data_IF_391547099873
#
_entry.id   IF_391547099873
#
_cell.length_a   1.000
_cell.length_b   1.000
_cell.length_c   1.000
_cell.angle_alpha   90.00
_cell.angle_beta   90.00
_cell.angle_gamma   90.00
#
_symmetry.space_group_name_H-M   'P 1'
#
loop_
_entity.id
_entity.type
_entity.pdbx_description
1 polymer ?
#
# COMPACT_ATOMS: atom_id res chain seq x y z
N UNK A 1 25.80 -9.60 -0.67
CA UNK A 1 26.21 -10.57 -0.02
C UNK A 1 26.33 -9.96 1.47
N UNK A 2 26.29 -11.05 2.31
CA UNK A 2 26.01 -10.96 3.95
C UNK A 2 27.40 -10.27 4.48
N UNK A 3 28.91 -10.47 3.58
CA UNK A 3 30.23 -10.40 3.57
C UNK A 3 30.23 -9.27 3.87
N UNK A 4 29.96 -8.61 2.51
CA UNK A 4 29.55 -7.27 1.69
C UNK A 4 29.20 -6.25 2.74
N UNK A 5 27.92 -6.19 2.99
CA UNK A 5 27.31 -5.98 3.82
C UNK A 5 27.90 -5.49 5.39
N UNK A 6 28.08 -6.49 6.17
CA UNK A 6 28.98 -6.71 6.98
C UNK A 6 30.52 -5.73 6.94
N UNK A 7 31.35 -5.92 6.17
CA UNK A 7 32.49 -4.85 5.59
C UNK A 7 32.24 -3.43 5.65
N UNK A 8 31.12 -3.37 5.07
CA UNK A 8 30.94 -2.16 4.69
C UNK A 8 30.62 -1.50 6.09
N UNK A 9 29.19 -1.93 6.69
CA UNK A 9 29.46 -1.31 8.35
C UNK A 9 30.66 -1.07 9.23
N UNK A 10 31.89 -2.37 9.26
CA UNK A 10 32.77 -2.14 9.85
C UNK A 10 33.72 -0.99 9.24
N UNK A 11 33.47 -0.55 8.00
CA UNK A 11 34.43 0.88 7.49
C UNK A 11 33.55 1.66 7.90
N UNK A 12 32.36 2.10 8.09
CA UNK A 12 31.98 2.89 8.51
C UNK A 12 31.13 3.35 7.69
N UNK A 13 30.07 2.67 6.90
CA UNK A 13 29.40 3.04 5.64
C UNK A 13 27.91 3.55 6.32
N UNK A 14 27.61 5.01 6.92
CA UNK A 14 26.21 5.29 7.15
C UNK A 14 25.02 4.62 6.85
N UNK A 15 24.66 4.54 5.88
CA UNK A 15 23.80 3.42 5.05
C UNK A 15 23.93 2.48 4.15
N UNK A 16 23.51 1.02 4.70
CA UNK A 16 23.79 0.14 3.58
C UNK A 16 21.91 -0.35 3.57
N UNK A 17 22.24 -0.37 2.04
CA UNK A 17 20.53 -1.46 1.89
C UNK A 17 21.11 -2.48 0.55
N UNK A 18 20.73 -3.69 0.51
CA UNK A 18 20.93 -4.55 0.25
C UNK A 18 19.43 -5.66 -0.61
N UNK A 19 19.67 -6.04 -1.01
CA UNK A 19 18.45 -6.58 -2.52
C UNK A 19 18.66 -8.27 -1.51
N UNK A 20 17.04 -8.71 -1.48
CA UNK A 20 16.73 -9.70 -0.50
C UNK A 20 15.55 -10.46 -1.27
N UNK A 21 15.38 -11.72 -1.87
CA UNK A 21 14.72 -12.80 -2.66
C UNK A 21 13.96 -13.55 -1.79
N UNK A 22 14.10 -13.64 -0.26
CA UNK A 22 13.23 -14.39 0.39
C UNK A 22 13.35 -13.44 2.04
N UNK A 23 12.54 -14.10 2.79
CA UNK A 23 12.14 -13.11 4.12
C UNK A 23 13.66 -13.90 4.97
N UNK A 24 14.06 -14.96 4.88
CA UNK A 24 15.07 -15.84 5.29
C UNK A 24 16.49 -14.59 4.94
N UNK A 25 16.40 -14.50 3.81
CA UNK A 25 17.47 -13.62 3.39
C UNK A 25 17.57 -12.18 3.81
N UNK A 26 16.48 -11.53 3.93
CA UNK A 26 16.22 -10.20 4.55
C UNK A 26 16.85 -10.28 6.07
N UNK A 27 16.25 -11.34 7.18
CA UNK A 27 16.88 -11.43 8.21
C UNK A 27 18.16 -11.89 8.52
N UNK A 28 18.96 -12.43 7.34
CA UNK A 28 20.22 -12.77 7.57
C UNK A 28 20.98 -11.10 7.36
N UNK A 29 20.28 -10.44 6.38
CA UNK A 29 21.08 -9.20 5.95
C UNK A 29 20.98 -8.21 6.43
N UNK A 30 20.12 -7.63 7.19
CA UNK A 30 19.62 -7.10 8.68
C UNK A 30 20.70 -7.12 10.13
N UNK A 31 20.61 -8.58 10.35
CA UNK A 31 21.46 -8.64 11.36
C UNK A 31 22.91 -8.86 11.23
N UNK A 32 23.70 -8.48 10.10
CA UNK A 32 25.10 -8.24 9.14
C UNK A 32 24.96 -6.78 9.05
N UNK A 33 24.25 -5.96 9.23
CA UNK A 33 24.48 -4.41 9.33
C UNK A 33 23.83 -4.31 8.14
N UNK A 34 22.71 -4.47 7.21
CA UNK A 34 22.17 -3.57 6.44
C UNK A 34 20.66 -2.53 6.95
N UNK A 35 20.78 -1.63 6.78
CA UNK A 35 20.05 -0.57 7.45
C UNK A 35 18.50 -0.76 6.81
N UNK A 36 18.68 -1.03 5.28
CA UNK A 36 17.24 -1.17 5.01
C UNK A 36 17.54 -2.38 3.73
N UNK A 37 16.12 -3.67 3.91
CA UNK A 37 16.34 -4.61 2.76
C UNK A 37 15.07 -4.13 1.90
N UNK A 38 15.56 -4.59 0.63
CA UNK A 38 14.46 -4.27 -0.43
C UNK A 38 14.15 -5.67 -1.13
N UNK A 39 13.01 -6.02 -1.53
CA UNK A 39 12.42 -7.05 -1.99
C UNK A 39 11.54 -6.56 -3.48
N UNK A 40 12.45 -6.06 -4.41
CA UNK A 40 12.10 -5.59 -5.81
C UNK A 40 10.94 -6.92 -6.45
N UNK A 41 11.80 -8.11 -6.14
CA UNK A 41 11.19 -9.05 -7.10
C UNK A 41 9.77 -9.78 -6.63
N UNK A 42 9.46 -9.68 -5.41
CA UNK A 42 8.58 -9.99 -4.88
C UNK A 42 7.74 -8.69 -4.85
N UNK A 43 8.28 -7.47 -4.72
CA UNK A 43 7.15 -6.11 -4.73
C UNK A 43 6.81 -6.24 -5.85
N UNK A 44 7.67 -5.74 -7.55
CA UNK A 44 7.67 -5.85 -8.94
C UNK A 44 6.03 -6.89 -8.97
N UNK A 45 6.40 -8.17 -8.51
CA UNK A 45 5.17 -9.23 -9.11
C UNK A 45 4.09 -9.14 -8.31
N UNK A 46 4.13 -8.56 -7.15
CA UNK A 46 2.52 -8.15 -6.59
C UNK A 46 2.14 -6.93 -7.16
N UNK A 47 2.78 -5.82 -7.55
CA UNK A 47 2.70 -4.76 -8.27
C UNK A 47 2.11 -5.07 -8.97
N UNK A 48 2.58 -6.10 -10.17
CA UNK A 48 2.40 -5.92 -11.44
C UNK A 48 1.19 -6.71 -11.79
N UNK A 49 0.64 -7.90 -10.28
CA UNK A 49 -0.75 -8.47 -10.25
C UNK A 49 -2.16 -7.86 -9.71
N UNK A 50 -1.32 -6.47 -9.14
CA UNK A 50 -2.64 -5.26 -8.90
C UNK A 50 -2.99 -4.77 -9.79
N UNK A 51 -1.93 -4.40 -11.09
CA UNK A 51 -2.63 -3.36 -11.91
C UNK A 51 -2.82 -3.81 -12.85
N UNK A 52 -2.50 -5.20 -13.07
CA UNK A 52 -2.71 -6.12 -14.48
C UNK A 52 -4.44 -6.68 -14.49
N UNK A 53 -4.68 -6.71 -12.89
CA UNK A 53 -5.99 -7.31 -12.35
C UNK A 53 -6.91 -5.78 -11.98
N UNK A 54 -6.31 -4.68 -12.42
CA UNK A 54 -7.37 -3.66 -11.57
C UNK A 54 -6.82 -2.60 -12.23
N UNK A 55 -7.89 -1.54 -13.30
CA UNK A 55 -7.58 -0.81 -13.79
C UNK A 55 -7.93 0.38 -12.55
N UNK A 56 -8.46 0.07 -11.56
CA UNK A 56 -8.28 1.13 -10.33
C UNK A 56 -8.01 1.66 -9.17
N UNK A 57 -6.31 0.73 -9.19
CA UNK A 57 -5.25 1.10 -8.21
C UNK A 57 -4.67 1.84 -8.75
N UNK A 58 -4.73 2.95 -8.57
CA UNK A 58 -3.88 4.22 -8.91
C UNK A 58 -2.54 4.04 -7.84
N UNK A 59 -2.11 3.32 -6.45
CA UNK A 59 -1.78 3.77 -5.76
C UNK A 59 -1.22 2.48 -5.19
N UNK A 60 -0.41 1.89 -4.46
CA UNK A 60 -0.03 0.99 -3.34
C UNK A 60 1.20 1.32 -2.28
N UNK A 61 0.69 0.76 -1.07
CA UNK A 61 1.77 0.80 -0.03
C UNK A 61 1.39 -0.59 0.62
N UNK A 62 2.54 -1.72 1.11
CA UNK A 62 1.89 -2.50 1.26
C UNK A 62 2.63 -1.72 3.19
N UNK A 63 1.76 -2.13 4.10
CA UNK A 63 2.02 -1.48 5.93
C UNK A 63 2.60 -3.09 6.26
N UNK A 64 2.56 -4.23 6.58
CA UNK A 64 2.66 -5.62 6.53
C UNK A 64 2.61 -6.66 5.77
N UNK A 65 2.38 -7.36 6.22
CA UNK A 65 2.18 -9.02 5.32
C UNK A 65 0.73 -9.28 5.32
N UNK A 66 -0.20 -8.55 6.05
CA UNK A 66 -1.65 -8.44 5.44
C UNK A 66 -2.45 -7.36 5.41
N UNK A 67 -2.08 -5.66 5.65
CA UNK A 67 -2.31 -4.69 5.55
C UNK A 67 -1.33 -4.00 4.60
N UNK A 68 -2.44 -2.95 3.81
CA UNK A 68 -1.99 -1.93 2.52
C UNK A 68 -2.66 -0.71 2.85
N UNK A 69 -2.23 0.48 2.46
CA UNK A 69 -2.95 1.31 1.98
C UNK A 69 -2.67 1.61 0.07
N UNK A 70 -4.46 1.87 -0.42
CA UNK A 70 -4.82 1.59 -1.86
C UNK A 70 -5.11 2.75 -2.26
N UNK A 71 -4.57 3.67 -2.98
CA UNK A 71 -5.22 4.86 -4.07
C UNK A 71 -6.24 4.19 -5.20
N UNK A 72 -7.17 4.17 -5.27
CA UNK A 72 -8.10 3.57 -5.95
C UNK A 72 -9.05 4.67 -6.58
N UNK A 73 -9.62 4.58 -7.58
CA UNK A 73 -10.46 5.11 -8.00
C UNK A 73 -11.99 4.95 -7.87
N UNK A 74 -12.88 5.87 -7.18
CA UNK A 74 -14.65 5.74 -6.75
C UNK A 74 -15.10 5.13 -7.87
N UNK A 75 -15.69 3.87 -7.51
CA UNK A 75 -16.61 2.97 -8.04
C UNK A 75 -17.78 3.55 -8.66
N UNK A 76 -18.07 3.86 -9.90
CA UNK A 76 -19.20 4.15 -10.47
C UNK A 76 -20.37 4.18 -10.11
N UNK A 77 -20.52 3.40 -9.42
CA UNK A 77 -22.01 2.83 -8.01
C UNK A 77 -21.94 3.68 -6.80
N UNK A 78 -20.23 4.23 -6.30
CA UNK A 78 -20.63 5.43 -4.99
C UNK A 78 -20.63 6.36 -5.57
N UNK A 79 -21.18 6.99 -7.12
CA UNK A 79 -20.72 8.41 -7.42
C UNK A 79 -22.26 8.73 -6.81
N UNK A 80 -21.74 10.07 -6.41
CA UNK A 80 -22.91 10.86 -5.72
C UNK A 80 -24.02 10.36 -3.92
N UNK A 81 -23.09 9.37 -3.65
CA UNK A 81 -23.26 8.50 -2.38
C UNK A 81 -22.33 9.01 -1.24
N UNK A 82 -22.65 9.08 -0.18
CA UNK A 82 -21.98 9.61 1.06
C UNK A 82 -20.80 8.37 1.87
N UNK A 83 -20.06 8.64 2.12
CA UNK A 83 -19.51 7.25 3.21
C UNK A 83 -20.38 7.21 4.19
N UNK A 84 -21.09 7.66 4.62
CA UNK A 84 -22.25 7.05 5.09
C UNK A 84 -22.85 6.23 5.01
N UNK A 85 -23.82 6.53 4.06
CA UNK A 85 -24.74 5.86 2.84
C UNK A 85 -23.70 4.02 2.64
N UNK A 86 -22.33 4.34 2.33
CA UNK A 86 -22.20 2.86 1.89
C UNK A 86 -21.68 2.26 3.02
N UNK A 87 -21.03 2.63 4.21
CA UNK A 87 -21.09 1.57 5.45
C UNK A 87 -19.94 0.75 5.02
N UNK A 88 -18.96 1.14 4.25
CA UNK A 88 -17.88 0.60 3.98
C UNK A 88 -17.30 -0.04 5.22
N UNK A 89 -16.93 0.30 6.28
CA UNK A 89 -15.92 0.55 7.08
C UNK A 89 -16.47 -0.82 8.00
N UNK A 90 -18.05 -0.68 7.82
CA UNK A 90 -18.96 -1.80 8.71
C UNK A 90 -19.21 -2.77 7.16
N UNK A 91 -19.58 -2.82 6.30
CA UNK A 91 -19.29 -3.91 5.02
C UNK A 91 -18.35 -4.42 5.58
N UNK A 92 -16.78 -3.95 5.00
CA UNK A 92 -15.82 -4.67 4.45
C UNK A 92 -14.88 -4.60 4.93
N UNK A 93 -14.82 -4.42 6.61
CA UNK A 93 -13.94 -3.61 7.44
C UNK A 93 -12.60 -2.80 7.14
N UNK A 94 -12.97 -1.94 5.74
CA UNK A 94 -11.52 -0.67 5.35
C UNK A 94 -12.24 0.77 5.90
N UNK A 95 -11.18 1.24 6.20
CA UNK A 95 -11.09 2.68 7.02
C UNK A 95 -10.79 3.25 5.20
N UNK A 96 -11.45 4.74 5.54
CA UNK A 96 -11.11 5.43 4.08
C UNK A 96 -10.44 6.41 4.91
N UNK A 97 -9.02 6.73 4.39
CA UNK A 97 -8.72 7.79 5.08
C UNK A 97 -8.72 9.41 5.05
N UNK A 98 -9.11 9.05 3.11
CA UNK A 98 -8.84 10.95 2.64
C UNK A 98 -9.70 10.37 1.16
N UNK A 99 -9.94 11.65 0.39
CA UNK A 99 -10.38 11.55 -1.12
C UNK A 99 -8.64 12.52 -1.48
N UNK A 100 -8.35 12.22 -2.64
CA UNK A 100 -7.42 13.13 -3.32
C UNK A 100 -7.82 13.54 -5.07
N UNK A 101 -7.59 14.88 -5.16
CA UNK A 101 -8.26 15.06 -6.36
C UNK A 101 -6.97 15.99 -6.90
N UNK A 102 -6.32 15.21 -7.89
CA UNK A 102 -5.44 15.59 -8.53
C UNK A 102 -4.15 15.33 -7.51
N UNK A 103 -3.22 16.20 -6.90
CA UNK A 103 -2.00 15.93 -6.13
C UNK A 103 -2.64 16.19 -4.47
N UNK A 104 -3.88 16.78 -4.32
CA UNK A 104 -4.02 17.45 -3.24
C UNK A 104 -4.93 16.16 -2.09
N UNK A 105 -4.61 15.79 -1.27
CA UNK A 105 -5.76 15.00 -0.51
C UNK A 105 -5.87 15.81 0.96
N UNK A 106 -7.29 15.38 0.87
CA UNK A 106 -8.36 16.08 1.84
C UNK A 106 -8.20 14.39 3.36
N UNK A 107 -8.10 14.51 4.10
CA UNK A 107 -7.78 13.27 4.67
C UNK A 107 -8.69 14.14 5.93
N UNK A 108 -9.83 15.18 5.80
CA UNK A 108 -11.07 14.89 6.47
C UNK A 108 -12.06 14.44 6.21
N UNK A 109 -12.65 12.88 6.70
CA UNK A 109 -14.10 12.56 5.86
C UNK A 109 -14.65 12.57 7.06
N UNK A 110 -16.01 12.70 6.84
CA UNK A 110 -17.13 12.30 7.88
C UNK A 110 -18.10 11.43 6.98
N UNK A 111 -18.98 11.30 7.87
CA UNK A 111 -19.97 10.31 7.09
C UNK A 111 -20.80 10.82 6.17
N UNK A 112 -20.69 12.22 6.10
CA UNK A 112 -21.78 13.30 5.20
C UNK A 112 -20.46 13.56 3.91
N UNK A 113 -19.23 13.33 3.96
CA UNK A 113 -18.44 12.99 2.98
C UNK A 113 -18.84 12.84 1.68
N UNK A 114 -19.38 13.47 0.55
CA UNK A 114 -19.84 12.65 -0.81
C UNK A 114 -18.64 12.56 -1.71
N UNK A 115 -18.84 11.49 -2.19
CA UNK A 115 -17.84 10.64 -3.32
C UNK A 115 -18.52 11.33 -4.67
N UNK A 116 -17.25 12.05 -5.57
CA UNK A 116 -17.72 12.73 -6.72
C UNK A 116 -16.41 12.35 -7.84
N UNK A 117 -17.19 12.48 -8.98
CA UNK A 117 -15.93 12.06 -9.79
C UNK A 117 -15.10 13.25 -10.07
N UNK A 118 -13.48 12.59 -10.61
CA UNK A 118 -12.46 13.02 -10.39
C UNK A 118 -11.81 13.41 -9.47
N UNK A 119 -12.45 12.11 -8.43
CA UNK A 119 -11.68 12.13 -7.03
C UNK A 119 -11.12 10.48 -6.63
N UNK A 120 -10.08 10.58 -6.25
CA UNK A 120 -9.67 8.66 -5.64
C UNK A 120 -10.01 8.52 -4.21
N UNK A 121 -9.87 7.46 -3.40
CA UNK A 121 -10.00 7.04 -2.60
C UNK A 121 -8.24 6.76 -2.06
N UNK A 122 -8.43 7.70 -0.50
CA UNK A 122 -7.16 6.62 0.12
C UNK A 122 -7.91 5.74 1.02
N UNK A 123 -7.68 3.96 1.15
CA UNK A 123 -8.20 3.34 1.88
C UNK A 123 -7.12 2.30 2.24
N UNK A 124 -7.20 2.30 3.60
CA UNK A 124 -6.42 1.09 4.32
C UNK A 124 -7.23 -0.08 5.23
N UNK A 125 -6.66 -1.32 5.09
CA UNK A 125 -7.38 -2.15 5.18
C UNK A 125 -6.55 -3.58 5.13
N UNK A 126 -6.69 -5.22 5.54
CA UNK A 126 -6.65 -5.88 4.79
C UNK A 126 -6.91 -6.20 3.85
N UNK A 127 -5.58 -6.65 3.14
CA UNK A 127 -5.56 -7.17 1.72
C UNK A 127 -6.90 -7.46 0.90
N UNK A 128 -6.99 -8.83 1.64
CA UNK A 128 -8.23 -9.56 1.20
C UNK A 128 -9.59 -8.69 1.47
N UNK A 129 -9.60 -7.64 1.93
CA UNK A 129 -10.77 -6.88 2.14
C UNK A 129 -10.75 -6.13 1.29
N UNK A 130 -9.66 -5.25 1.27
CA UNK A 130 -9.88 -4.53 0.07
C UNK A 130 -9.89 -4.84 -1.48
N UNK A 131 -9.66 -5.99 -1.54
CA UNK A 131 -9.73 -7.25 -3.43
C UNK A 131 -11.38 -7.41 -2.94
N UNK A 132 -11.68 -7.78 -1.90
CA UNK A 132 -13.31 -7.94 -2.04
C UNK A 132 -14.06 -6.55 -2.22
N UNK A 133 -13.81 -5.45 -1.85
CA UNK A 133 -14.57 -4.36 -1.84
C UNK A 133 -14.48 -3.68 -3.52
N UNK A 134 -13.36 -3.83 -3.75
CA UNK A 134 -13.28 -3.47 -4.78
C UNK A 134 -13.18 -4.17 -5.85
N UNK A 135 -13.33 -5.58 -5.78
CA UNK A 135 -13.07 -6.90 -6.98
C UNK A 135 -11.96 -6.61 -7.89
N UNK A 136 -11.41 -6.66 -7.30
CA UNK A 136 -9.58 -6.96 -7.83
C UNK A 136 -9.14 -8.53 -7.82
#
# INVERSE_FOLDING_TARGET
>A
SLQTTSLLKELGAKLVVYRAATDVQEKFLLRNGADEVVYPEKQLARWAAIRYSADHVLDYIELDSENAIFEVTIPQSWMGKTVGQLDIRKKFNINILGTKCGSKLDSFITPDTLLCEGKSLMVMGRFKDIQKCFRI
#
